data_IF_559515154503
#
_entry.id   IF_559515154503
#
_cell.length_a   1.000
_cell.length_b   1.000
_cell.length_c   1.000
_cell.angle_alpha   90.00
_cell.angle_beta   90.00
_cell.angle_gamma   90.00
#
_symmetry.space_group_name_H-M   'P 1'
#
loop_
_entity.id
_entity.type
_entity.pdbx_description
1 polymer ?
#
# COMPACT_ATOMS: atom_id res chain seq x y z
N UNK A 1 0.93 -1.21 3.33
CA UNK A 1 -0.07 -0.88 4.41
C UNK A 1 -0.22 -2.55 5.10
N UNK A 2 -0.68 -2.50 5.96
CA UNK A 2 -0.88 -3.94 6.70
C UNK A 2 -2.20 -4.57 7.03
N UNK A 3 -2.83 -5.61 7.32
CA UNK A 3 -3.94 -5.87 7.49
C UNK A 3 -4.00 -6.84 8.40
N UNK A 4 -4.90 -6.92 9.10
CA UNK A 4 -5.60 -8.08 10.24
C UNK A 4 -6.78 -8.57 9.73
N UNK A 5 -7.29 -9.78 10.37
CA UNK A 5 -8.60 -10.02 10.19
C UNK A 5 -9.59 -9.37 10.80
N UNK A 6 -9.53 -8.36 11.80
CA UNK A 6 -10.42 -7.39 12.39
C UNK A 6 -9.94 -5.74 12.09
N UNK A 7 -8.35 -5.48 12.13
CA UNK A 7 -7.80 -4.25 11.39
C UNK A 7 -7.17 -4.17 10.27
N UNK A 8 -6.99 -3.07 10.83
CA UNK A 8 -6.04 -2.44 9.59
C UNK A 8 -4.81 -1.04 9.94
N UNK A 9 -3.57 -1.13 9.03
CA UNK A 9 -3.45 0.27 9.15
C UNK A 9 -2.67 0.77 7.67
N UNK A 10 -2.21 1.90 7.51
CA UNK A 10 -1.79 2.21 6.48
C UNK A 10 -0.34 3.83 6.84
N UNK A 11 -0.59 3.78 8.04
CA UNK A 11 0.30 4.38 8.59
C UNK A 11 1.12 4.08 10.15
N UNK A 12 1.69 4.32 10.52
CA UNK A 12 2.71 3.74 11.74
C UNK A 12 3.14 4.60 12.23
N UNK A 13 3.53 4.22 13.52
CA UNK A 13 4.87 5.43 14.82
C UNK A 13 5.79 5.71 13.94
N UNK A 14 5.85 6.64 13.85
CA UNK A 14 7.05 7.20 13.45
C UNK A 14 7.81 8.00 15.02
N UNK A 15 9.26 7.82 14.93
CA UNK A 15 9.96 8.05 16.24
C UNK A 15 9.79 9.69 17.09
N UNK A 16 8.32 10.78 16.53
CA UNK A 16 8.04 11.55 16.76
C UNK A 16 6.94 11.79 17.73
N UNK A 17 6.24 10.78 17.63
CA UNK A 17 4.61 10.96 18.49
C UNK A 17 3.99 9.51 18.93
N UNK A 18 3.96 9.33 19.90
CA UNK A 18 3.11 7.92 20.32
C UNK A 18 1.45 8.20 19.95
N UNK A 19 1.29 7.23 18.83
CA UNK A 19 0.07 7.39 18.31
C UNK A 19 -0.13 6.53 19.34
N UNK A 20 -1.70 6.00 19.80
CA UNK A 20 -2.49 4.90 20.38
C UNK A 20 -2.19 3.92 19.53
N UNK A 21 -2.40 2.58 19.79
CA UNK A 21 -2.42 1.11 19.33
C UNK A 21 -0.94 0.89 18.33
N UNK A 22 -0.22 1.92 18.06
CA UNK A 22 0.83 2.23 16.81
C UNK A 22 -0.16 2.23 15.37
N UNK A 23 -1.03 3.25 15.32
CA UNK A 23 -2.00 3.69 14.23
C UNK A 23 -3.26 2.63 13.82
N UNK A 24 -3.44 1.31 14.66
CA UNK A 24 -4.27 0.70 14.14
C UNK A 24 -5.62 1.13 13.96
N UNK A 25 -6.37 0.52 12.99
CA UNK A 25 -7.91 1.11 13.15
C UNK A 25 -8.89 -0.31 13.22
N UNK A 26 -10.21 -0.57 13.52
CA UNK A 26 -10.84 -1.43 13.61
C UNK A 26 -12.13 -1.70 12.56
N UNK A 27 -11.95 -2.27 11.78
CA UNK A 27 -12.90 -2.48 10.35
C UNK A 27 -14.26 -1.98 10.57
N UNK A 28 -14.91 -2.37 12.03
CA UNK A 28 -16.22 -2.28 12.49
C UNK A 28 -16.43 -0.56 12.64
N UNK A 29 -15.31 -0.02 13.13
CA UNK A 29 -15.61 1.49 12.96
C UNK A 29 -16.06 2.09 11.66
N UNK A 30 -16.00 1.57 10.56
CA UNK A 30 -15.77 2.23 9.06
C UNK A 30 -17.04 1.31 8.49
N UNK A 31 -17.82 0.33 9.14
CA UNK A 31 -18.91 -0.04 8.69
C UNK A 31 -20.11 0.90 7.42
N UNK A 32 -19.96 2.28 8.01
CA UNK A 32 -20.23 3.33 7.63
C UNK A 32 -19.31 4.20 6.98
N UNK A 33 -19.23 5.13 6.15
CA UNK A 33 -18.10 5.81 5.45
C UNK A 33 -18.18 7.13 6.19
N UNK A 34 -16.90 7.46 6.93
CA UNK A 34 -16.51 8.43 7.96
C UNK A 34 -15.25 8.73 7.69
N UNK A 35 -15.23 10.15 7.89
CA UNK A 35 -13.98 10.80 8.22
C UNK A 35 -12.84 10.50 9.23
N UNK A 36 -12.03 9.92 9.39
CA UNK A 36 -10.48 9.97 9.89
C UNK A 36 -9.77 11.06 9.66
N UNK A 37 -9.28 11.83 10.46
CA UNK A 37 -7.92 12.56 10.63
C UNK A 37 -6.77 11.82 11.40
N UNK A 38 -5.33 12.03 10.41
CA UNK A 38 -4.43 11.40 10.83
C UNK A 38 -3.47 11.93 11.99
N UNK A 39 -3.84 12.04 13.51
CA UNK A 39 -3.52 12.20 14.62
C UNK A 39 -1.79 12.85 14.45
N UNK A 40 -0.61 12.83 13.43
CA UNK A 40 0.20 13.22 12.98
C UNK A 40 0.44 14.06 11.89
N UNK A 41 0.25 13.68 10.59
CA UNK A 41 -0.18 14.61 9.34
C UNK A 41 -1.30 15.50 9.67
N UNK A 42 -2.51 15.24 10.38
CA UNK A 42 -3.38 15.83 10.26
C UNK A 42 -4.11 16.27 9.35
N UNK A 43 -4.09 15.47 8.25
CA UNK A 43 -4.47 14.81 6.99
C UNK A 43 -6.14 13.93 7.58
N UNK A 44 -6.86 14.43 6.66
CA UNK A 44 -8.06 14.10 6.78
C UNK A 44 -8.38 13.30 5.38
N UNK A 45 -8.91 11.82 5.65
CA UNK A 45 -9.10 10.48 4.81
C UNK A 45 -10.45 10.15 5.06
N UNK A 46 -11.15 9.93 3.72
CA UNK A 46 -12.72 9.33 4.09
C UNK A 46 -12.65 7.92 4.06
N UNK A 47 -12.96 7.02 4.70
CA UNK A 47 -12.82 5.62 4.96
C UNK A 47 -14.21 4.89 4.81
N UNK A 48 -14.71 4.02 4.62
CA UNK A 48 -15.81 2.71 4.03
C UNK A 48 -15.16 1.29 4.37
N UNK A 49 -15.36 0.44 4.70
CA UNK A 49 -15.65 -0.79 5.00
C UNK A 49 -16.73 -1.03 4.79
N UNK A 50 -17.17 -2.46 4.08
CA UNK A 50 -18.13 -2.98 3.46
C UNK A 50 -17.94 -4.46 2.74
N UNK A 51 -18.41 -5.42 2.86
CA UNK A 51 -18.51 -6.59 2.05
C UNK A 51 -16.58 -7.30 1.89
N UNK A 52 -15.80 -6.93 2.86
CA UNK A 52 -14.55 -7.03 2.54
C UNK A 52 -13.38 -6.22 1.39
N UNK A 53 -14.20 -5.11 1.26
CA UNK A 53 -13.94 -4.11 0.82
C UNK A 53 -13.52 -3.09 1.57
N UNK A 54 -12.17 -2.25 1.56
CA UNK A 54 -11.74 -1.38 2.12
C UNK A 54 -11.62 -0.18 1.45
N UNK A 55 -12.29 1.06 1.26
CA UNK A 55 -12.18 2.03 0.82
C UNK A 55 -11.45 3.45 1.49
N UNK A 56 -10.31 3.66 1.00
CA UNK A 56 -9.88 4.83 1.86
C UNK A 56 -9.42 5.75 0.45
N UNK A 57 -10.26 6.90 0.69
CA UNK A 57 -10.49 7.77 -0.62
C UNK A 57 -10.85 7.52 -1.66
N UNK A 58 -10.21 7.40 -3.13
CA UNK A 58 -10.58 7.08 -4.25
C UNK A 58 -9.68 5.52 -4.31
N UNK A 59 -9.16 5.26 -3.04
CA UNK A 59 -8.65 3.94 -3.45
C UNK A 59 -9.32 2.35 -2.90
N UNK A 60 -9.62 1.16 -3.70
CA UNK A 60 -10.17 0.51 -3.10
C UNK A 60 -9.58 -0.78 -2.67
N UNK A 61 -9.37 -1.84 -1.76
CA UNK A 61 -8.24 -2.79 -1.13
C UNK A 61 -9.67 -3.83 -0.72
N UNK A 62 -9.23 -5.14 -1.30
CA UNK A 62 -9.38 -6.17 -1.08
C UNK A 62 -8.80 -6.77 -0.35
N UNK A 63 -9.57 -6.69 1.00
CA UNK A 63 -8.84 -7.49 2.09
C UNK A 63 -8.79 -8.67 2.51
N UNK A 64 -9.25 -9.41 1.85
CA UNK A 64 -9.42 -11.18 1.90
C UNK A 64 -8.26 -11.34 1.28
N UNK A 65 -7.96 -10.51 -0.48
CA UNK A 65 -6.85 -11.07 -1.12
C UNK A 65 -5.63 -10.73 -0.12
N UNK A 66 -5.39 -9.49 0.73
CA UNK A 66 -4.26 -8.97 0.75
C UNK A 66 -3.99 -9.42 2.20
N UNK A 67 -4.71 -10.79 2.32
CA UNK A 67 -4.27 -11.50 3.97
C UNK A 67 -4.34 -13.11 3.00
N UNK A 68 -5.00 -13.15 1.86
CA UNK A 68 -4.65 -14.31 1.90
C UNK A 68 -2.80 -14.75 0.97
N UNK A 69 -2.26 -13.37 0.51
CA UNK A 69 -0.69 -13.52 0.52
C UNK A 69 -0.16 -14.26 1.93
N UNK A 70 0.48 -15.09 1.18
CA UNK A 70 1.32 -15.38 2.96
C UNK A 70 3.23 -16.08 2.04
N UNK A 71 3.73 -16.43 3.12
CA UNK A 71 5.09 -16.40 2.71
C UNK A 71 5.19 -17.96 2.02
N UNK A 72 4.38 -18.85 1.82
CA UNK A 72 4.67 -20.10 0.81
C UNK A 72 3.67 -19.58 -0.20
N UNK A 73 2.55 -19.16 -0.64
CA UNK A 73 2.08 -18.66 -1.12
C UNK A 73 2.95 -19.08 -3.07
N UNK A 74 2.49 -19.70 -3.79
CA UNK A 74 3.14 -19.42 -4.96
C UNK A 74 2.36 -18.56 -5.89
N UNK A 75 3.32 -17.46 -6.15
CA UNK A 75 2.58 -16.36 -6.71
C UNK A 75 2.86 -16.15 -8.37
N UNK A 76 2.14 -15.76 -8.95
CA UNK A 76 2.00 -15.68 -10.41
C UNK A 76 2.53 -13.95 -11.00
N UNK A 77 3.18 -13.74 -11.57
CA UNK A 77 3.89 -12.56 -12.74
C UNK A 77 2.17 -11.67 -12.59
N UNK A 78 2.19 -10.79 -12.29
CA UNK A 78 1.02 -9.69 -12.42
C UNK A 78 -0.19 -9.78 -11.29
N UNK A 79 0.05 -10.93 -10.36
CA UNK A 79 -0.71 -11.10 -9.21
C UNK A 79 -0.81 -10.16 -8.33
N UNK A 80 -1.70 -9.34 -7.99
CA UNK A 80 -2.10 -8.39 -6.75
C UNK A 80 -1.46 -9.13 -5.55
N UNK A 81 -0.29 -8.31 -4.73
CA UNK A 81 0.78 -9.14 -3.94
C UNK A 81 0.17 -7.68 -2.73
N UNK A 82 -0.46 -7.34 -2.61
CA UNK A 82 -0.91 -5.81 -1.52
C UNK A 82 -1.28 -5.06 -1.90
N UNK A 83 -1.22 -3.87 -0.74
CA UNK A 83 -1.66 -2.38 -1.21
C UNK A 83 -0.34 -1.44 -0.73
N UNK A 84 0.11 -0.63 -1.22
CA UNK A 84 0.71 0.56 -1.31
C UNK A 84 0.24 1.70 0.09
N UNK A 85 1.42 2.30 1.09
CA UNK A 85 0.23 2.84 2.26
C UNK A 85 2.08 3.39 2.91
N UNK A 86 1.99 4.01 3.92
CA UNK A 86 2.92 4.59 4.39
C UNK A 86 3.17 3.93 5.98
N UNK A 87 4.18 2.57 6.17
CA UNK A 87 4.07 1.78 7.09
C UNK A 87 5.59 1.44 6.80
N UNK A 88 6.13 2.16 8.25
CA UNK A 88 7.72 1.24 8.47
C UNK A 88 8.57 2.91 9.16
N UNK A 89 9.36 2.79 8.60
CA UNK A 89 10.39 4.23 8.66
C UNK A 89 10.43 5.05 7.04
N UNK A 90 8.84 5.46 6.95
CA UNK A 90 8.02 6.10 6.30
C UNK A 90 8.36 7.65 6.66
N UNK A 91 8.18 8.26 5.39
CA UNK A 91 7.42 9.60 5.34
C UNK A 91 5.82 9.43 5.57
N UNK A 92 5.15 9.85 6.42
CA UNK A 92 4.10 10.06 6.21
C UNK A 92 3.10 10.72 5.82
N UNK A 93 1.85 10.64 5.10
CA UNK A 93 0.75 11.46 4.65
C UNK A 93 0.51 10.96 3.29
N UNK A 94 -0.48 11.70 2.63
CA UNK A 94 -1.07 11.38 1.52
C UNK A 94 -0.08 11.46 0.29
N UNK A 95 0.77 12.22 0.07
CA UNK A 95 1.47 12.33 -0.68
C UNK A 95 2.92 11.67 -0.39
N UNK A 96 3.02 10.82 0.57
CA UNK A 96 4.01 10.19 0.84
C UNK A 96 3.98 8.56 0.75
N UNK A 97 2.95 8.18 0.48
CA UNK A 97 2.93 7.07 -0.12
C UNK A 97 3.53 6.49 -1.64
N UNK A 98 4.64 5.15 -0.40
CA UNK A 98 5.45 4.70 -1.72
C UNK A 98 5.58 3.02 -1.64
N UNK A 99 6.11 2.58 -2.50
CA UNK A 99 6.35 1.27 -1.99
C UNK A 99 8.10 1.08 -2.23
N UNK A 100 8.41 0.20 -1.14
CA UNK A 100 9.96 0.23 -0.77
C UNK A 100 9.90 -0.91 -1.91
N UNK A 101 10.78 -1.27 -2.74
CA UNK A 101 11.25 -2.39 -3.57
C UNK A 101 12.50 -2.99 -3.24
N UNK A 102 12.94 -4.08 -3.01
CA UNK A 102 13.93 -4.45 -2.78
C UNK A 102 14.61 -6.04 -3.61
N UNK A 103 15.56 -5.85 -4.45
CA UNK A 103 15.93 -7.52 -5.23
C UNK A 103 17.33 -7.92 -4.31
N UNK A 104 16.97 -8.85 -4.29
CA UNK A 104 18.21 -10.34 -3.94
C UNK A 104 18.68 -11.07 -4.64
N UNK A 105 19.82 -11.42 -4.98
CA UNK A 105 20.48 -12.44 -5.88
C UNK A 105 21.03 -13.10 -5.13
N UNK A 106 21.10 -14.51 -4.80
CA UNK A 106 22.47 -15.56 -3.74
C UNK A 106 22.08 -14.19 -2.88
N UNK A 107 21.19 -13.72 -1.95
CA UNK A 107 21.39 -13.10 -0.54
C UNK A 107 22.16 -12.37 -0.77
N UNK A 108 22.33 -11.61 -1.74
CA UNK A 108 23.00 -10.17 -1.92
C UNK A 108 21.87 -9.22 -2.37
N UNK A 109 21.98 -7.96 -1.41
CA UNK A 109 20.69 -6.74 -1.94
C UNK A 109 21.85 -6.38 -3.35
N UNK A 110 21.01 -5.98 -4.54
CA UNK A 110 21.15 -5.70 -5.73
C UNK A 110 19.76 -4.51 -6.25
N UNK A 111 20.22 -3.58 -7.15
CA UNK A 111 19.61 -2.51 -7.18
C UNK A 111 18.63 -3.17 -8.34
N UNK A 112 17.39 -2.83 -7.81
CA UNK A 112 16.31 -3.41 -9.17
C UNK A 112 16.80 -2.56 -10.43
N UNK A 113 16.89 -1.74 -10.29
CA UNK A 113 16.85 -0.51 -11.35
C UNK A 113 18.18 -0.99 -12.56
N UNK A 114 19.10 -1.40 -11.85
CA UNK A 114 20.52 -2.27 -12.33
C UNK A 114 20.44 -3.63 -12.83
N UNK A 115 19.73 -4.25 -12.56
CA UNK A 115 19.61 -5.51 -12.85
C UNK A 115 18.36 -5.79 -13.58
N UNK A 116 17.13 -5.00 -13.77
CA UNK A 116 16.17 -5.03 -14.69
C UNK A 116 15.40 -3.91 -15.44
N UNK A 117 16.87 -3.10 -15.62
CA UNK A 117 16.18 -2.39 -16.83
C UNK A 117 15.45 -2.23 -17.92
N UNK A 118 15.50 -3.38 -19.01
CA UNK A 118 14.84 -3.79 -20.08
C UNK A 118 12.95 -4.28 -19.29
N UNK A 119 12.87 -3.91 -18.15
CA UNK A 119 11.57 -4.55 -18.20
C UNK A 119 11.14 -2.56 -17.02
N UNK A 120 11.97 -1.95 -16.61
CA UNK A 120 10.93 -0.90 -15.78
C UNK A 120 10.29 -0.19 -17.56
N UNK A 121 10.38 -0.40 -18.76
CA UNK A 121 10.05 0.07 -19.76
C UNK A 121 8.74 -0.88 -20.29
N UNK A 122 8.71 -1.92 -19.50
CA UNK A 122 7.59 -3.09 -20.35
C UNK A 122 6.85 -3.24 -19.54
N UNK A 123 5.80 -3.93 -19.90
CA UNK A 123 4.70 -4.64 -18.81
C UNK A 123 4.93 -5.98 -19.30
N UNK A 124 3.46 -6.63 -18.93
CA UNK A 124 3.77 -8.18 -18.42
C UNK A 124 4.01 -8.87 -19.70
N UNK A 125 3.43 -8.52 -20.53
CA UNK A 125 3.19 -8.66 -21.77
C UNK A 125 4.45 -8.29 -23.12
N UNK A 126 5.22 -7.46 -22.49
CA UNK A 126 6.64 -7.24 -23.03
C UNK A 126 6.40 -5.78 -24.34
N UNK A 127 4.53 -5.27 -23.59
CA UNK A 127 4.33 -3.71 -23.97
C UNK A 127 5.23 -2.53 -23.37
N UNK A 128 5.27 -1.48 -24.34
CA UNK A 128 5.77 -0.16 -23.35
C UNK A 128 4.86 0.38 -22.28
N UNK A 129 5.06 0.55 -21.22
CA UNK A 129 4.53 0.76 -20.41
C UNK A 129 4.46 2.30 -20.05
N UNK A 130 5.17 2.89 -20.66
CA UNK A 130 5.01 4.69 -20.43
C UNK A 130 3.73 4.97 -21.41
N UNK A 131 2.91 4.14 -21.81
CA UNK A 131 1.43 4.32 -22.40
C UNK A 131 0.37 3.74 -21.49
N UNK A 132 0.55 2.87 -20.39
CA UNK A 132 -0.19 2.34 -19.94
C UNK A 132 -0.45 2.55 -18.41
N UNK A 133 0.86 3.74 -17.74
CA UNK A 133 0.80 4.48 -16.79
C UNK A 133 -0.64 5.11 -16.42
N UNK A 134 -1.24 5.21 -17.26
CA UNK A 134 -3.02 5.53 -17.40
C UNK A 134 -3.70 4.71 -15.83
N UNK A 135 -3.93 5.35 -14.86
CA UNK A 135 -4.16 4.57 -13.52
C UNK A 135 -3.79 4.84 -12.66
N UNK A 136 -2.29 5.41 -12.30
CA UNK A 136 -2.07 6.18 -11.17
C UNK A 136 -1.83 7.38 -11.00
N UNK A 137 -3.50 8.10 -10.39
CA UNK A 137 -3.25 9.27 -10.15
C UNK A 137 -2.35 9.98 -9.47
N UNK A 138 -1.52 10.97 -10.58
CA UNK A 138 -0.18 11.25 -9.64
C UNK A 138 -0.23 11.97 -8.68
N UNK A 139 0.60 11.51 -7.33
CA UNK A 139 0.97 12.01 -6.45
C UNK A 139 0.66 13.47 -6.28
N UNK A 140 0.61 14.23 -7.25
CA UNK A 140 0.11 16.06 -7.50
C UNK A 140 -1.33 15.88 -7.17
N UNK A 141 -1.76 15.01 -7.70
CA UNK A 141 -3.58 14.62 -7.52
C UNK A 141 -4.09 13.89 -6.62
N UNK A 142 -3.48 13.25 -5.66
CA UNK A 142 -3.41 12.95 -4.28
C UNK A 142 -3.88 13.80 -3.14
#
# INVERSE_FOLDING_TARGET
>A
MQFERTRFRFYNQNSNGKLGDHGWLNYNDFATVKQFTDPNKKETYTIHYDNGILKIDQNEIDVELALKVTRDLDMKKGQIIGYTGSTGNSYQGKKANHLHFNTYINNKSVLPYEEFKEYFGLDISGGETSKKQDGVTPSSKW
#
